data_IF_607612741903
#
_entry.id   IF_607612741903
#
_cell.length_a   1.000
_cell.length_b   1.000
_cell.length_c   1.000
_cell.angle_alpha   90.00
_cell.angle_beta   90.00
_cell.angle_gamma   90.00
#
_symmetry.space_group_name_H-M   'P 1'
#
loop_
_entity.id
_entity.type
_entity.pdbx_description
1 polymer ?
#
# COMPACT_ATOMS: atom_id res chain seq x y z
N UNK A 1 12.74 18.54 6.75
CA UNK A 1 12.73 17.41 5.25
C UNK A 1 12.16 16.18 5.33
N UNK A 2 11.38 15.96 4.74
CA UNK A 2 10.37 14.96 4.24
C UNK A 2 10.86 13.87 3.39
N UNK A 3 11.28 12.74 4.02
CA UNK A 3 12.05 11.82 2.92
C UNK A 3 11.58 10.22 3.90
N UNK A 4 12.04 9.22 2.69
CA UNK A 4 12.10 8.15 3.20
C UNK A 4 13.38 8.13 4.72
N UNK A 5 12.97 7.48 5.70
CA UNK A 5 13.87 7.81 7.25
C UNK A 5 15.27 6.68 6.54
N UNK A 6 16.34 7.33 6.91
CA UNK A 6 18.02 6.95 6.70
C UNK A 6 17.68 5.44 8.26
N UNK A 7 17.43 4.13 7.63
CA UNK A 7 17.84 3.38 8.49
C UNK A 7 19.55 2.60 8.07
N UNK A 8 19.93 2.45 8.98
CA UNK A 8 21.28 1.48 8.47
C UNK A 8 21.60 1.04 8.35
N UNK A 9 21.50 0.51 6.96
CA UNK A 9 21.83 -0.56 5.85
C UNK A 9 20.82 -1.28 4.84
N UNK A 10 21.37 -0.89 4.14
CA UNK A 10 20.63 -0.88 2.45
C UNK A 10 19.35 -0.54 2.25
N UNK A 11 19.47 1.31 2.13
CA UNK A 11 18.28 1.74 1.67
C UNK A 11 18.32 1.70 0.53
N UNK A 12 17.19 0.81 0.19
CA UNK A 12 17.23 0.16 -1.57
C UNK A 12 16.14 1.69 -2.27
N UNK A 13 15.31 2.40 -1.28
CA UNK A 13 14.72 3.15 -1.68
C UNK A 13 15.45 4.58 -2.07
N UNK A 14 16.43 5.34 -1.30
CA UNK A 14 17.10 5.98 -1.65
C UNK A 14 17.38 6.43 -2.75
N UNK A 15 17.88 5.61 -3.70
CA UNK A 15 18.45 5.51 -4.95
C UNK A 15 17.22 6.44 -6.06
N UNK A 16 16.22 5.71 -5.70
CA UNK A 16 14.97 5.90 -6.84
C UNK A 16 14.57 7.27 -6.02
N UNK A 17 14.48 7.15 -4.54
CA UNK A 17 13.89 8.62 -4.27
C UNK A 17 15.13 9.87 -4.84
N UNK A 18 16.28 9.83 -4.22
CA UNK A 18 16.93 10.50 -4.93
C UNK A 18 17.07 11.20 -6.29
N UNK A 19 16.03 10.41 -7.49
CA UNK A 19 16.06 10.80 -8.85
C UNK A 19 14.94 11.37 -8.87
N UNK A 20 13.92 11.50 -7.82
CA UNK A 20 12.44 12.14 -8.21
C UNK A 20 12.19 12.83 -7.28
N UNK A 21 12.83 12.96 -5.99
CA UNK A 21 13.00 14.11 -4.90
C UNK A 21 12.62 15.21 -5.11
N UNK A 22 13.60 15.94 -5.70
CA UNK A 22 13.12 17.51 -6.28
C UNK A 22 11.88 17.91 -6.76
N UNK A 23 12.18 16.71 -7.95
CA UNK A 23 10.35 17.32 -8.85
C UNK A 23 9.13 16.95 -8.01
N UNK A 24 9.11 16.18 -6.64
CA UNK A 24 8.31 15.70 -5.84
C UNK A 24 7.82 16.61 -4.63
N UNK A 25 9.18 16.81 -4.58
CA UNK A 25 9.29 18.09 -3.17
C UNK A 25 9.03 19.38 -3.92
N UNK A 26 9.52 19.89 -4.93
CA UNK A 26 8.84 21.35 -5.68
C UNK A 26 7.22 21.35 -5.88
N UNK A 27 6.88 20.35 -6.32
CA UNK A 27 5.07 20.10 -6.60
C UNK A 27 4.83 20.20 -5.52
N UNK A 28 4.76 19.30 -4.08
CA UNK A 28 3.79 18.95 -3.28
C UNK A 28 4.19 20.40 -2.08
N UNK A 29 5.71 21.17 -2.29
CA UNK A 29 5.37 22.56 -1.73
C UNK A 29 4.75 23.41 -2.45
N UNK A 30 4.49 23.73 -3.30
CA UNK A 30 3.51 24.44 -4.16
C UNK A 30 2.28 23.98 -3.60
N UNK A 31 1.82 22.73 -3.51
CA UNK A 31 0.61 22.34 -3.07
C UNK A 31 0.17 22.57 -1.90
N UNK A 32 1.14 22.30 -0.60
CA UNK A 32 0.92 22.82 0.48
C UNK A 32 0.50 24.07 1.27
N UNK A 33 0.95 25.10 0.10
CA UNK A 33 0.57 26.58 -0.14
C UNK A 33 -0.83 26.85 -0.14
N UNK A 34 -1.01 26.11 -0.79
CA UNK A 34 -2.74 26.70 -1.60
C UNK A 34 -4.01 25.38 -0.82
N UNK A 35 -3.38 24.01 -0.46
CA UNK A 35 -4.61 23.00 0.06
C UNK A 35 -4.02 22.66 0.73
N UNK A 36 -4.92 21.87 1.76
CA UNK A 36 -4.92 20.88 2.59
C UNK A 36 -4.66 19.81 2.20
N UNK A 37 -3.26 18.99 2.34
CA UNK A 37 -2.89 17.96 2.17
C UNK A 37 -3.45 16.77 2.92
N UNK A 38 -3.26 15.66 2.53
CA UNK A 38 -2.53 14.35 3.33
C UNK A 38 -2.46 13.28 2.75
N UNK A 39 -1.72 12.40 3.42
CA UNK A 39 -1.93 12.42 4.97
C UNK A 39 -0.42 13.75 5.58
N UNK A 40 0.27 13.83 6.85
CA UNK A 40 0.99 15.11 6.78
C UNK A 40 1.84 14.43 6.78
N UNK A 41 2.97 15.13 6.25
CA UNK A 41 4.10 15.32 5.07
C UNK A 41 5.06 14.15 6.22
N UNK A 42 5.20 14.43 7.71
CA UNK A 42 5.96 13.37 8.34
C UNK A 42 5.40 11.79 8.38
N UNK A 43 4.15 11.67 7.35
CA UNK A 43 3.53 10.05 7.46
C UNK A 43 3.59 9.36 6.28
N UNK A 44 3.99 10.50 5.35
CA UNK A 44 3.92 10.39 3.75
C UNK A 44 4.56 8.72 3.11
N UNK A 45 6.07 8.55 4.17
CA UNK A 45 6.61 7.39 4.17
C UNK A 45 6.54 6.38 4.88
N UNK A 46 5.41 6.75 5.76
CA UNK A 46 5.02 5.36 7.05
C UNK A 46 5.12 4.15 6.01
N UNK A 47 4.58 3.60 5.07
CA UNK A 47 4.60 2.10 4.26
C UNK A 47 5.81 1.93 4.56
N UNK A 48 6.97 2.46 4.01
CA UNK A 48 8.36 1.92 3.69
C UNK A 48 9.07 2.03 4.98
N UNK A 49 8.53 3.19 6.26
CA UNK A 49 9.39 2.80 7.87
C UNK A 49 8.86 1.49 8.43
N UNK A 50 7.90 1.63 7.72
CA UNK A 50 7.23 0.33 9.29
C UNK A 50 7.17 -1.25 8.42
N UNK A 51 7.53 -1.09 7.07
CA UNK A 51 7.50 -2.59 6.20
C UNK A 51 9.38 -3.09 6.10
N UNK A 52 10.04 -2.23 6.10
CA UNK A 52 11.39 -2.13 6.03
C UNK A 52 11.93 -3.17 7.01
N UNK A 53 12.95 -4.34 6.98
CA UNK A 53 13.72 -4.54 6.02
C UNK A 53 13.39 -5.51 4.93
N UNK A 54 12.04 -6.08 5.33
CA UNK A 54 12.07 -7.61 4.65
C UNK A 54 10.10 -7.36 4.10
N UNK A 55 10.40 -7.00 2.94
CA UNK A 55 8.69 -7.27 2.40
C UNK A 55 8.52 -8.15 1.63
N UNK A 56 7.36 -8.76 2.33
CA UNK A 56 7.00 -10.58 1.95
C UNK A 56 5.54 -9.99 1.03
N UNK A 57 5.13 -9.26 1.29
CA UNK A 57 3.75 -8.91 0.33
C UNK A 57 3.87 -7.17 0.46
N UNK A 58 2.97 -7.20 -0.68
CA UNK A 58 2.86 -5.48 -1.28
C UNK A 58 1.42 -5.88 -2.14
N UNK A 59 0.38 -4.65 -1.40
CA UNK A 59 -1.22 -4.43 -1.42
C UNK A 59 -0.78 -3.16 -2.21
N UNK A 60 -1.52 -3.43 -3.15
CA UNK A 60 -1.11 -1.82 -3.62
C UNK A 60 -2.62 -1.29 -3.74
N UNK A 61 -2.75 0.16 -3.38
CA UNK A 61 -4.02 1.38 -2.96
C UNK A 61 -3.76 2.14 -4.22
N UNK A 62 -4.94 3.01 -4.15
CA UNK A 62 -4.68 4.56 -5.27
C UNK A 62 -3.63 5.31 -4.76
N UNK A 63 -4.63 6.04 -4.21
CA UNK A 63 -4.16 7.21 -2.87
C UNK A 63 -4.64 7.39 -1.69
N UNK A 64 -4.32 7.81 -0.55
CA UNK A 64 -4.69 8.23 0.57
C UNK A 64 -6.38 8.52 0.25
N UNK A 65 -6.67 8.16 2.64
CA UNK A 65 -7.83 8.93 2.31
C UNK A 65 -8.01 10.40 2.38
N UNK A 66 -8.89 10.74 1.93
CA UNK A 66 -8.79 12.47 1.38
C UNK A 66 -9.92 13.26 2.54
N UNK A 67 -10.16 12.92 3.90
CA UNK A 67 -10.71 13.59 4.75
C UNK A 67 -9.19 13.69 5.94
N UNK A 68 -10.08 14.32 6.88
CA UNK A 68 -9.11 15.06 7.88
C UNK A 68 -9.15 13.67 8.93
N UNK A 69 -7.91 13.51 9.48
CA UNK A 69 -7.68 12.29 10.55
C UNK A 69 -7.60 10.77 9.74
N UNK A 70 -8.07 10.65 8.45
CA UNK A 70 -8.29 9.24 7.91
C UNK A 70 -6.34 8.70 7.78
N UNK A 71 -5.66 9.41 6.47
CA UNK A 71 -4.62 9.16 6.07
C UNK A 71 -3.34 9.22 6.98
N UNK A 72 -3.00 8.14 6.94
CA UNK A 72 -1.86 8.17 8.02
C UNK A 72 -0.29 7.29 7.54
N UNK A 73 -0.51 7.46 5.96
CA UNK A 73 0.43 6.99 5.01
C UNK A 73 0.54 5.53 5.02
N UNK A 74 -0.26 4.53 5.21
CA UNK A 74 -0.44 3.40 4.77
C UNK A 74 -1.82 2.80 4.13
N UNK A 75 -1.89 2.49 2.52
CA UNK A 75 -3.15 1.98 1.76
C UNK A 75 -4.01 1.10 2.97
N UNK A 76 -5.63 1.37 2.24
CA UNK A 76 -6.48 1.22 3.18
C UNK A 76 -7.02 1.51 4.98
N UNK A 77 -5.29 1.81 5.30
CA UNK A 77 -5.75 1.81 6.99
C UNK A 77 -6.04 2.88 7.46
N UNK A 78 -6.64 3.12 8.67
CA UNK A 78 -7.38 4.23 9.11
C UNK A 78 -6.63 4.10 10.90
N UNK A 79 -6.20 5.57 11.16
CA UNK A 79 -5.53 5.19 12.86
C UNK A 79 -6.71 5.77 13.45
N UNK A 80 -6.93 6.71 13.14
CA UNK A 80 -7.87 7.06 13.90
C UNK A 80 -9.90 7.28 12.93
N UNK A 81 -10.95 7.71 13.68
CA UNK A 81 -12.17 7.47 12.74
C UNK A 81 -12.99 6.48 12.04
N UNK A 82 -13.89 6.89 11.15
CA UNK A 82 -14.62 5.83 10.94
C UNK A 82 -14.09 4.90 9.70
N UNK A 83 -14.05 3.34 10.44
CA UNK A 83 -13.81 2.40 9.13
C UNK A 83 -14.70 2.53 7.99
N UNK A 84 -13.18 2.85 6.69
CA UNK A 84 -13.88 3.40 5.40
C UNK A 84 -14.57 1.93 4.87
N UNK A 85 -15.80 2.52 3.50
CA UNK A 85 -16.33 0.67 3.57
C UNK A 85 -15.21 -0.12 2.92
N UNK A 86 -14.36 0.09 2.02
CA UNK A 86 -13.34 -0.92 1.52
C UNK A 86 -12.69 -1.77 2.77
N UNK A 87 -12.50 -0.94 3.80
CA UNK A 87 -11.66 -1.51 4.68
C UNK A 87 -12.48 -2.95 5.41
N UNK A 88 -13.89 -2.23 5.67
CA UNK A 88 -14.79 -3.07 5.63
C UNK A 88 -15.13 -4.37 5.73
N UNK A 89 -14.86 -4.40 3.53
CA UNK A 89 -14.91 -5.44 2.94
C UNK A 89 -13.83 -6.87 3.43
N UNK A 90 -12.62 -5.57 3.55
CA UNK A 90 -11.11 -6.10 3.36
C UNK A 90 -11.77 -7.62 5.04
N UNK A 91 -11.87 -6.67 6.06
CA UNK A 91 -12.45 -7.08 6.91
C UNK A 91 -13.33 -8.77 7.15
N UNK A 92 -14.23 -8.14 6.36
CA UNK A 92 -15.29 -8.99 6.33
C UNK A 92 -14.91 -10.44 4.78
N UNK A 93 -13.66 -10.26 4.54
CA UNK A 93 -12.90 -11.18 3.61
C UNK A 93 -12.55 -12.39 4.95
N UNK A 94 -11.57 -11.77 5.84
CA UNK A 94 -10.87 -12.47 6.42
C UNK A 94 -11.93 -12.83 8.23
N UNK A 95 -12.71 -12.31 7.86
CA UNK A 95 -13.57 -13.05 9.10
C UNK A 95 -14.24 -14.22 8.19
N UNK A 96 -14.30 -14.28 6.97
CA UNK A 96 -14.94 -15.74 6.36
C UNK A 96 -13.74 -16.28 6.18
N UNK A 97 -12.26 -15.94 5.88
CA UNK A 97 -11.33 -16.75 5.84
C UNK A 97 -10.81 -17.37 7.12
N UNK A 98 -11.07 -16.74 8.24
CA UNK A 98 -10.15 -17.11 9.80
C UNK A 98 -11.15 -17.31 10.33
N UNK A 99 -12.43 -17.05 10.59
CA UNK A 99 -13.29 -16.88 11.58
C UNK A 99 -13.67 -15.77 12.67
N UNK A 100 -12.31 -14.61 12.82
CA UNK A 100 -12.29 -13.45 13.50
C UNK A 100 -12.67 -12.45 12.60
N UNK A 101 -13.33 -12.09 13.67
CA UNK A 101 -13.94 -10.19 13.26
C UNK A 101 -12.37 -9.21 13.94
N UNK A 102 -12.08 -9.03 12.80
CA UNK A 102 -11.04 -8.03 12.81
C UNK A 102 -12.11 -6.68 13.19
N UNK A 103 -11.46 -5.79 14.07
CA UNK A 103 -11.93 -4.20 13.99
C UNK A 103 -10.48 -3.13 14.55
N UNK A 104 -9.73 -3.56 14.88
CA UNK A 104 -8.42 -2.37 14.77
C UNK A 104 -8.63 -1.90 13.31
N UNK A 105 -8.54 -0.93 12.66
CA UNK A 105 -8.45 -0.23 11.46
C UNK A 105 -7.11 0.20 11.20
N UNK A 106 -6.14 0.07 12.17
CA UNK A 106 -4.73 0.68 12.16
C UNK A 106 -4.34 -1.05 11.73
N UNK A 107 -3.41 -0.60 10.22
CA UNK A 107 -2.85 -2.03 9.62
C UNK A 107 -1.16 -1.78 9.83
N UNK A 108 -1.22 -1.35 10.64
CA UNK A 108 0.41 -0.78 10.78
C UNK A 108 1.01 -2.25 11.59
N UNK A 109 0.30 -3.32 12.23
CA UNK A 109 0.43 -4.65 12.76
C UNK A 109 1.05 -5.55 11.35
N UNK A 110 -0.31 -5.48 10.51
CA UNK A 110 0.78 -6.24 8.98
C UNK A 110 1.97 -5.56 8.12
N UNK A 111 1.97 -4.21 8.50
CA UNK A 111 3.34 -3.71 7.83
C UNK A 111 4.32 -4.26 8.75
N UNK A 112 4.11 -4.22 10.12
CA UNK A 112 5.49 -4.77 11.00
C UNK A 112 5.94 -6.17 10.31
N UNK A 113 4.59 -7.20 10.30
CA UNK A 113 5.51 -8.06 9.26
C UNK A 113 6.09 -8.51 8.14
N UNK A 114 5.54 -7.35 7.15
CA UNK A 114 6.55 -6.93 6.11
C UNK A 114 5.41 -7.17 5.10
N UNK A 115 4.56 -6.64 5.01
CA UNK A 115 3.35 -6.28 4.14
C UNK A 115 3.33 -4.69 3.95
N UNK A 116 4.19 -4.61 2.53
CA UNK A 116 4.12 -2.90 2.02
C UNK A 116 2.87 -2.40 1.76
N UNK A 117 2.04 -1.71 2.37
CA UNK A 117 0.74 -1.26 2.21
C UNK A 117 0.98 0.01 1.32
N UNK A 118 1.11 0.12 0.09
CA UNK A 118 1.48 1.10 -1.12
C UNK A 118 0.50 1.65 -1.38
N UNK A 119 0.48 3.01 -1.41
CA UNK A 119 -0.72 3.68 -2.24
C UNK A 119 0.28 4.34 -3.92
N UNK A 120 -0.23 3.71 -5.12
CA UNK A 120 0.41 4.70 -6.08
C UNK A 120 0.75 6.25 -6.38
N UNK A 121 0.00 7.12 -5.41
CA UNK A 121 -0.09 8.37 -4.73
C UNK A 121 0.16 8.26 -2.89
N UNK A 122 1.14 9.16 -2.86
CA UNK A 122 1.70 9.21 -1.58
C UNK A 122 1.06 9.92 -0.65
N UNK A 123 0.34 11.20 -1.30
CA UNK A 123 -0.39 12.08 -0.96
C UNK A 123 -1.55 12.64 -2.01
N UNK A 124 -2.49 13.26 -1.35
CA UNK A 124 -3.95 13.80 -1.93
C UNK A 124 -4.20 15.32 -1.32
N UNK A 125 -4.94 15.68 -1.99
CA UNK A 125 -5.91 16.62 -1.66
C UNK A 125 -6.99 16.73 -1.12
N UNK A 126 -7.39 17.50 0.06
CA UNK A 126 -8.44 16.77 1.00
C UNK A 126 -9.95 17.31 0.11
N UNK A 127 -10.49 16.53 0.16
CA UNK A 127 -11.90 16.06 -1.05
C UNK A 127 -11.58 16.06 -2.53
N UNK A 128 -10.44 15.34 -2.99
CA UNK A 128 -10.01 15.58 -4.01
C UNK A 128 -9.64 14.82 -4.62
N UNK A 129 -9.64 13.27 -4.67
CA UNK A 129 -9.53 11.82 -4.86
C UNK A 129 -8.36 11.91 -6.34
N UNK A 130 -7.43 11.07 -6.20
CA UNK A 130 -6.11 10.83 -7.39
C UNK A 130 -5.20 13.00 -7.90
N UNK A 131 -5.69 13.87 -6.78
CA UNK A 131 -5.29 15.25 -7.55
C UNK A 131 -3.49 14.82 -7.69
N UNK A 132 -2.86 14.04 -6.57
CA UNK A 132 -1.45 14.24 -7.11
C UNK A 132 -0.61 12.76 -7.47
N UNK A 133 -1.66 11.89 -8.09
CA UNK A 133 -1.74 10.47 -9.00
C UNK A 133 0.28 10.90 -9.97
N UNK A 134 -0.53 11.81 -10.36
CA UNK A 134 0.76 12.35 -12.13
C UNK A 134 2.09 12.97 -10.91
N UNK A 135 2.76 13.37 -9.59
CA UNK A 135 3.05 13.54 -8.79
C UNK A 135 4.33 12.42 -8.63
N UNK A 136 3.53 11.46 -8.00
CA UNK A 136 3.57 10.37 -7.70
C UNK A 136 4.32 9.05 -7.94
N UNK A 137 3.58 8.86 -9.56
CA UNK A 137 3.23 7.69 -10.26
C UNK A 137 4.67 7.52 -10.83
N UNK A 138 6.05 8.51 -11.18
CA UNK A 138 7.22 8.06 -11.25
C UNK A 138 8.16 7.48 -10.08
N UNK A 139 7.83 7.96 -9.10
CA UNK A 139 8.62 7.02 -8.22
C UNK A 139 8.15 5.72 -7.67
N UNK A 140 6.51 5.93 -7.26
CA UNK A 140 5.68 4.18 -6.69
C UNK A 140 5.94 3.75 -8.25
N UNK A 141 6.06 3.77 -9.36
CA UNK A 141 6.00 2.78 -10.34
C UNK A 141 7.20 2.47 -10.83
N UNK A 142 8.59 2.61 -10.07
CA UNK A 142 9.90 2.66 -9.96
C UNK A 142 10.17 1.55 -9.11
N UNK A 143 9.79 1.92 -7.58
CA UNK A 143 9.42 1.05 -6.57
C UNK A 143 8.79 -0.16 -6.89
N UNK A 144 7.58 -0.54 -7.19
CA UNK A 144 6.86 -1.75 -7.76
C UNK A 144 7.75 -2.32 -8.59
N UNK A 145 8.51 -1.79 -9.96
CA UNK A 145 9.03 -2.42 -10.53
C UNK A 145 10.63 -3.19 -10.18
N UNK A 146 11.06 -2.39 -8.99
CA UNK A 146 12.00 -2.85 -8.05
C UNK A 146 11.95 -3.84 -7.52
N UNK A 147 10.83 -4.28 -6.66
CA UNK A 147 10.15 -5.18 -5.78
C UNK A 147 9.93 -6.31 -6.90
N UNK A 148 9.24 -5.75 -8.19
CA UNK A 148 8.44 -7.01 -8.68
C UNK A 148 9.46 -7.95 -9.62
N UNK A 149 10.94 -6.95 -9.63
CA UNK A 149 12.12 -8.07 -10.08
C UNK A 149 12.64 -8.97 -8.93
N UNK A 150 12.72 -8.43 -7.70
CA UNK A 150 12.79 -9.75 -6.84
C UNK A 150 12.42 -10.92 -6.57
N UNK A 151 12.21 -12.08 -5.93
CA UNK A 151 12.05 -13.37 -6.20
C UNK A 151 10.89 -13.49 -4.38
N UNK A 152 9.90 -13.89 -4.45
CA UNK A 152 8.98 -14.72 -3.46
C UNK A 152 8.15 -13.71 -2.60
N UNK A 153 7.77 -12.59 -3.26
CA UNK A 153 7.02 -11.50 -2.89
C UNK A 153 5.51 -12.19 -3.27
N UNK A 154 4.40 -11.54 -2.70
CA UNK A 154 3.31 -12.20 -2.87
C UNK A 154 2.68 -10.42 -3.18
N UNK A 155 2.14 -10.35 -4.32
CA UNK A 155 1.33 -8.97 -4.71
C UNK A 155 -0.06 -9.43 -5.09
N UNK A 156 -0.72 -8.51 -4.11
CA UNK A 156 -2.27 -8.06 -4.26
C UNK A 156 -2.36 -7.13 -4.92
N UNK A 157 -3.28 -7.62 -6.14
CA UNK A 157 -4.27 -6.26 -7.14
C UNK A 157 -5.57 -6.28 -7.13
N UNK A 158 -5.96 -5.41 -6.19
CA UNK A 158 -7.18 -5.17 -6.12
C UNK A 158 -7.84 -4.36 -7.17
N UNK A 159 -8.27 -4.29 -7.95
CA UNK A 159 -9.34 -3.50 -9.30
C UNK A 159 -8.09 -3.30 -10.37
N UNK A 160 -8.88 -2.44 -11.20
CA UNK A 160 -8.37 -2.01 -12.58
C UNK A 160 -7.02 -1.41 -11.75
N UNK A 161 -7.43 -0.15 -11.13
CA UNK A 161 -5.83 0.51 -11.14
C UNK A 161 -4.66 -0.18 -10.85
N UNK A 162 -5.04 -1.13 -9.65
CA UNK A 162 -3.80 -2.05 -9.24
C UNK A 162 -2.93 -3.33 -10.09
N UNK A 163 -4.26 -3.87 -10.60
CA UNK A 163 -3.67 -4.75 -12.04
C UNK A 163 -2.92 -3.97 -13.24
N UNK A 164 -3.03 -2.90 -13.36
CA UNK A 164 -2.24 -2.18 -14.16
C UNK A 164 -0.84 -2.39 -13.72
N UNK A 165 -0.03 -3.05 -12.60
CA UNK A 165 0.94 -2.76 -12.17
C UNK A 165 1.76 -4.35 -12.26
N UNK A 166 0.59 -5.35 -12.90
CA UNK A 166 1.16 -6.35 -12.96
C UNK A 166 2.48 -6.53 -14.26
N UNK A 167 2.37 -6.01 -15.42
CA UNK A 167 3.22 -5.47 -16.41
C UNK A 167 4.97 -5.58 -16.01
N UNK A 168 4.72 -5.07 -14.47
CA UNK A 168 6.36 -4.22 -13.39
C UNK A 168 6.76 -5.91 -12.63
N UNK A 169 5.59 -6.77 -12.87
CA UNK A 169 5.94 -8.13 -11.87
C UNK A 169 6.65 -9.54 -12.45
N UNK A 170 7.53 -9.84 -12.05
CA UNK A 170 7.89 -11.09 -12.56
C UNK A 170 7.07 -12.22 -12.10
N UNK A 171 5.95 -12.31 -12.51
CA UNK A 171 4.94 -13.58 -12.54
C UNK A 171 5.55 -15.14 -12.06
N UNK A 172 6.92 -15.34 -12.37
CA UNK A 172 7.45 -16.54 -12.43
C UNK A 172 7.73 -16.57 -11.24
N UNK A 173 8.53 -15.74 -10.10
CA UNK A 173 9.35 -15.82 -9.31
C UNK A 173 8.50 -14.85 -8.07
N UNK A 174 7.03 -14.58 -8.47
CA UNK A 174 6.51 -13.88 -7.68
C UNK A 174 5.00 -14.23 -7.64
N UNK A 175 4.38 -14.43 -6.40
CA UNK A 175 2.86 -14.40 -6.50
C UNK A 175 1.87 -13.03 -6.55
N UNK A 176 1.22 -13.28 -8.05
CA UNK A 176 0.23 -12.03 -8.44
C UNK A 176 -1.06 -12.63 -8.13
N UNK A 177 -1.99 -11.90 -7.17
CA UNK A 177 -3.16 -12.30 -6.58
C UNK A 177 -3.98 -11.06 -7.01
N UNK A 178 -5.34 -11.46 -8.13
CA UNK A 178 -5.54 -10.62 -8.57
C UNK A 178 -7.35 -10.54 -8.39
N UNK A 179 -7.89 -9.74 -7.75
CA UNK A 179 -9.71 -9.50 -8.04
C UNK A 179 -9.98 -8.26 -7.83
N UNK A 180 -11.49 -7.93 -8.00
CA UNK A 180 -12.21 -6.65 -7.75
C UNK A 180 -11.64 -5.96 -6.81
N UNK A 181 -11.97 -4.40 -7.07
CA UNK A 181 -11.46 -3.64 -5.42
C UNK A 181 -12.37 -3.78 -4.59
N UNK A 182 -11.94 -3.72 -3.16
CA UNK A 182 -12.65 -3.59 -1.78
C UNK A 182 -13.74 -3.34 -1.85
N UNK A 183 -14.20 -1.85 -2.66
CA UNK A 183 -15.05 -0.50 -2.59
C UNK A 183 -16.48 -1.17 -2.86
N UNK A 184 -17.52 -1.30 -2.35
CA UNK A 184 -18.56 -1.24 -2.50
C UNK A 184 -19.27 -0.59 -4.24
N UNK A 185 -18.63 0.05 -4.72
CA UNK A 185 -19.02 0.27 -5.80
C UNK A 185 -18.34 -0.13 -6.76
N UNK A 186 -17.81 -1.57 -6.42
CA UNK A 186 -17.00 -2.68 -7.75
C UNK A 186 -17.85 -3.13 -8.00
N UNK A 187 -17.82 -3.71 -9.55
CA UNK A 187 -18.82 -4.61 -10.12
C UNK A 187 -19.33 -5.95 -9.50
N UNK A 188 -17.84 -6.17 -8.91
CA UNK A 188 -17.91 -7.85 -8.61
C UNK A 188 -17.51 -7.84 -6.65
N UNK A 189 -18.11 -8.50 -6.59
CA UNK A 189 -18.26 -8.62 -4.83
C UNK A 189 -16.74 -8.70 -4.47
N UNK A 190 -15.62 -7.89 -3.55
CA UNK A 190 -14.61 -8.39 -3.37
C UNK A 190 -14.88 -9.56 -2.74
N UNK A 191 -15.69 -10.27 -1.88
CA UNK A 191 -15.87 -10.92 -0.88
C UNK A 191 -15.56 -12.57 -1.56
N UNK A 192 -14.77 -13.66 -1.35
CA UNK A 192 -14.59 -14.77 -1.39
C UNK A 192 -13.41 -15.03 -2.32
N UNK A 193 -11.90 -14.42 -2.02
CA UNK A 193 -11.16 -14.51 -3.13
C UNK A 193 -10.32 -15.48 -2.38
N UNK A 194 -10.09 -15.28 -1.32
CA UNK A 194 -9.07 -16.20 -0.46
C UNK A 194 -7.55 -16.05 -0.37
N UNK A 195 -7.29 -14.98 -0.92
CA UNK A 195 -6.24 -13.75 -1.23
C UNK A 195 -5.22 -13.60 0.31
N UNK A 196 -6.04 -14.18 1.54
CA UNK A 196 -5.11 -13.75 2.51
C UNK A 196 -4.50 -15.22 3.04
N UNK A 197 -4.89 -16.19 2.97
CA UNK A 197 -4.73 -17.53 2.94
C UNK A 197 -3.82 -18.27 1.89
N UNK A 198 -4.26 -17.53 0.12
CA UNK A 198 -3.18 -17.90 -0.48
C UNK A 198 -2.16 -17.59 0.07
N UNK A 199 -1.59 -16.13 0.13
CA UNK A 199 -0.85 -15.37 0.90
C UNK A 199 0.15 -16.52 1.30
N UNK A 200 -0.40 -16.33 2.37
CA UNK A 200 0.58 -17.68 3.86
C UNK A 200 0.91 -18.61 3.05
N UNK A 201 0.15 -19.69 2.24
CA UNK A 201 0.72 -20.43 1.72
C UNK A 201 1.55 -20.84 1.11
N UNK A 202 1.76 -19.77 0.03
CA UNK A 202 2.97 -19.31 -0.87
C UNK A 202 4.17 -18.74 0.01
N UNK A 203 4.22 -18.03 1.37
CA UNK A 203 5.06 -17.78 1.82
C UNK A 203 5.65 -18.79 2.33
N UNK A 204 5.05 -20.12 2.84
CA UNK A 204 5.46 -21.60 3.24
C UNK A 204 5.88 -22.22 2.72
N UNK A 205 5.61 -21.97 1.11
CA UNK A 205 6.36 -22.77 -0.12
C UNK A 205 7.84 -22.18 -0.80
N UNK A 206 8.19 -20.69 0.26
CA UNK A 206 9.24 -19.82 0.07
C UNK A 206 10.15 -19.38 1.32
N UNK A 207 9.66 -20.74 2.08
CA UNK A 207 10.16 -20.58 3.51
C UNK A 207 10.33 -19.33 4.43
N UNK A 208 9.19 -18.47 4.07
CA UNK A 208 8.92 -17.22 4.84
C UNK A 208 7.65 -17.15 5.66
N UNK A 209 8.04 -16.67 7.01
CA UNK A 209 7.38 -16.59 7.93
C UNK A 209 5.50 -15.87 7.58
N UNK A 210 4.70 -16.70 7.55
CA UNK A 210 3.30 -16.45 7.18
C UNK A 210 2.62 -15.03 7.77
N UNK A 211 1.76 -14.21 7.38
CA UNK A 211 1.29 -13.28 7.90
C UNK A 211 0.17 -13.37 8.79
N UNK A 212 0.24 -12.82 10.64
CA UNK A 212 -0.78 -12.96 11.62
C UNK A 212 -1.63 -11.40 10.70
N UNK A 213 -2.88 -12.24 9.81
CA UNK A 213 -3.81 -10.99 9.82
C UNK A 213 -4.55 -11.21 10.62
N UNK A 214 -5.24 -11.52 11.51
CA UNK A 214 -6.22 -11.18 12.52
C UNK A 214 -5.61 -11.42 13.91
#
# INVERSE_FOLDING_TARGET
>A
MWGPVQSDGKDVLNPIWNQHKSAIEKCIEEEIHKYQIFPPLSSVFNAFTLSCPAVKVVIIGQDPYHNKGEAHGLAFSVQQGKMPPSLRNIFKELNREYGIMRTNTDLSDWASQGVLLLNTALTVRENCPGSHIHIWKPFTSEVIKMLGGMSGIVFMLWGKHAQQYECMIDNKNNLVLKHSHPSPLARKSFIGNNHFSQCNAYLITKNKTPITWV
#
